data_IF_957738610238
#
_entry.id   IF_957738610238
#
_cell.length_a   1.000
_cell.length_b   1.000
_cell.length_c   1.000
_cell.angle_alpha   90.00
_cell.angle_beta   90.00
_cell.angle_gamma   90.00
#
_symmetry.space_group_name_H-M   'P 1'
#
loop_
_entity.id
_entity.type
_entity.pdbx_description
1 polymer ?
#
# COMPACT_ATOMS: atom_id res chain seq x y z
N UNK A 1 32.83 49.29 -22.51
CA UNK A 1 33.09 47.40 -22.58
C UNK A 1 31.05 46.94 -21.27
N UNK A 2 30.11 47.91 -21.70
CA UNK A 2 29.06 47.95 -20.52
C UNK A 2 27.69 47.42 -21.40
N UNK A 3 27.46 48.36 -22.85
CA UNK A 3 26.29 47.95 -23.46
C UNK A 3 25.90 46.89 -24.26
N UNK A 4 27.47 46.20 -24.61
CA UNK A 4 27.46 44.50 -25.31
C UNK A 4 26.97 43.36 -24.27
N UNK A 5 27.22 43.78 -23.16
CA UNK A 5 26.69 42.94 -21.87
C UNK A 5 25.71 42.88 -21.35
N UNK A 6 24.88 44.38 -21.13
CA UNK A 6 23.38 44.26 -21.11
C UNK A 6 22.69 43.73 -22.26
N UNK A 7 22.90 44.19 -23.46
CA UNK A 7 22.13 43.26 -24.77
C UNK A 7 22.26 41.62 -24.73
N UNK A 8 23.33 41.51 -24.50
CA UNK A 8 23.49 39.52 -23.68
C UNK A 8 22.62 39.18 -22.70
N UNK A 9 22.25 39.63 -21.60
CA UNK A 9 21.95 39.79 -20.63
C UNK A 9 20.08 39.77 -20.97
N UNK A 10 19.36 40.67 -21.76
CA UNK A 10 18.60 40.43 -22.01
C UNK A 10 18.13 39.34 -22.90
N UNK A 11 18.98 39.24 -24.21
CA UNK A 11 19.01 38.26 -24.88
C UNK A 11 18.56 36.85 -23.99
N UNK A 12 19.69 36.79 -23.26
CA UNK A 12 20.06 35.40 -22.24
C UNK A 12 18.15 35.21 -21.24
N UNK A 13 17.81 36.78 -20.89
CA UNK A 13 16.41 36.45 -20.23
C UNK A 13 15.35 36.14 -20.87
N UNK A 14 15.50 37.09 -22.09
CA UNK A 14 14.25 36.62 -23.42
C UNK A 14 14.53 35.12 -23.54
N UNK A 15 15.46 34.35 -23.93
CA UNK A 15 15.65 33.07 -24.32
C UNK A 15 15.34 32.37 -23.03
N UNK A 16 15.51 32.38 -21.64
CA UNK A 16 14.83 31.70 -20.43
C UNK A 16 13.23 31.66 -20.53
N UNK A 17 12.70 33.17 -20.48
CA UNK A 17 11.52 33.12 -20.66
C UNK A 17 10.81 31.99 -21.43
N UNK A 18 11.38 32.36 -22.79
CA UNK A 18 11.15 31.41 -24.01
C UNK A 18 11.22 29.56 -23.58
N UNK A 19 12.54 29.44 -23.00
CA UNK A 19 12.29 27.71 -22.72
C UNK A 19 11.37 27.73 -21.68
N UNK A 20 11.29 28.51 -20.26
CA UNK A 20 10.03 28.02 -19.41
C UNK A 20 8.36 28.35 -20.00
N UNK A 21 8.79 28.96 -21.20
CA UNK A 21 7.01 28.81 -21.72
C UNK A 21 6.99 27.65 -22.73
N UNK A 22 7.77 26.76 -23.64
CA UNK A 22 7.79 25.56 -24.05
C UNK A 22 7.86 24.54 -23.10
N UNK A 23 8.33 24.51 -21.92
CA UNK A 23 8.62 23.81 -20.53
C UNK A 23 7.31 23.49 -20.56
N UNK A 24 6.51 24.46 -20.31
CA UNK A 24 4.94 24.26 -19.34
C UNK A 24 4.29 24.17 -20.76
N UNK A 25 4.16 24.28 -21.89
CA UNK A 25 3.76 23.88 -22.83
C UNK A 25 3.50 22.53 -23.05
N UNK A 26 4.57 21.58 -22.84
CA UNK A 26 5.67 20.33 -22.94
C UNK A 26 4.72 19.52 -21.97
N UNK A 27 4.42 20.04 -20.62
CA UNK A 27 3.89 19.65 -19.28
C UNK A 27 2.92 19.47 -19.71
N UNK A 28 1.91 20.43 -20.09
CA UNK A 28 0.37 21.02 -20.50
C UNK A 28 -0.02 19.61 -21.70
N UNK A 29 0.72 19.27 -22.38
CA UNK A 29 0.29 18.63 -23.35
C UNK A 29 0.36 16.86 -22.85
N UNK A 30 1.30 16.78 -22.14
CA UNK A 30 1.37 15.36 -21.51
C UNK A 30 -0.16 15.25 -20.64
N UNK A 31 -0.62 15.92 -19.94
CA UNK A 31 -1.90 16.54 -19.23
C UNK A 31 -3.14 16.21 -20.05
N UNK A 32 -2.77 16.63 -21.27
CA UNK A 32 -3.68 16.43 -21.92
C UNK A 32 -3.97 15.22 -22.70
N UNK A 33 -2.89 14.47 -22.85
CA UNK A 33 -3.00 13.10 -23.36
C UNK A 33 -3.57 12.47 -22.22
N UNK A 34 -3.08 12.23 -20.97
CA UNK A 34 -3.67 11.73 -20.03
C UNK A 34 -5.28 11.53 -20.08
N UNK A 35 -5.63 13.01 -19.82
CA UNK A 35 -6.93 13.32 -20.07
C UNK A 35 -7.92 12.59 -21.72
N UNK A 36 -6.76 12.64 -22.77
CA UNK A 36 -7.86 11.56 -24.07
C UNK A 36 -7.80 10.27 -23.59
N UNK A 37 -6.43 9.89 -22.83
CA UNK A 37 -6.53 8.30 -22.41
C UNK A 37 -7.26 7.86 -21.38
N UNK A 38 -8.31 8.97 -21.20
CA UNK A 38 -9.94 8.23 -20.17
C UNK A 38 -9.14 8.64 -18.73
N UNK A 39 -8.08 9.73 -18.26
CA UNK A 39 -7.82 9.72 -16.87
C UNK A 39 -9.02 10.34 -16.05
N UNK A 40 -9.24 10.07 -14.66
CA UNK A 40 -10.39 11.19 -14.01
C UNK A 40 -9.45 12.40 -13.53
N UNK A 41 -10.21 12.68 -13.06
CA UNK A 41 -9.91 14.03 -12.04
C UNK A 41 -8.95 14.43 -10.97
N UNK A 42 -9.35 13.18 -10.29
CA UNK A 42 -8.07 12.65 -9.25
C UNK A 42 -6.89 12.09 -9.43
N UNK A 43 -6.59 11.43 -10.68
CA UNK A 43 -5.31 10.94 -11.18
C UNK A 43 -4.59 12.32 -11.55
N UNK A 44 -5.22 12.97 -12.55
CA UNK A 44 -4.73 14.51 -12.70
C UNK A 44 -4.35 15.45 -11.88
N UNK A 45 -5.40 15.37 -10.85
CA UNK A 45 -4.98 16.35 -9.49
C UNK A 45 -3.39 15.94 -8.66
N UNK A 46 -3.43 14.41 -8.63
CA UNK A 46 -2.10 13.77 -8.32
C UNK A 46 -1.14 14.28 -9.12
N UNK A 47 -1.55 14.20 -10.34
CA UNK A 47 -0.08 14.52 -11.16
C UNK A 47 0.02 16.04 -11.30
N UNK A 48 -0.81 16.54 -11.16
CA UNK A 48 -0.33 17.85 -11.03
C UNK A 48 0.39 18.37 -9.46
N UNK A 49 -0.13 17.79 -8.09
CA UNK A 49 0.89 17.88 -6.91
C UNK A 49 1.91 17.30 -7.14
N UNK A 50 2.28 16.50 -8.13
CA UNK A 50 3.99 15.53 -8.64
C UNK A 50 4.24 16.78 -9.22
N UNK A 51 3.79 17.40 -9.99
CA UNK A 51 4.72 18.22 -10.73
C UNK A 51 4.71 19.54 -9.88
N UNK A 52 4.11 19.86 -8.71
CA UNK A 52 4.02 21.30 -8.21
C UNK A 52 5.45 20.89 -6.87
N UNK A 53 5.54 20.00 -6.87
CA UNK A 53 6.81 19.31 -5.99
C UNK A 53 7.86 19.20 -6.64
N UNK A 54 8.12 18.75 -7.70
CA UNK A 54 9.15 19.20 -8.91
C UNK A 54 9.75 20.75 -9.29
N UNK A 55 8.67 21.46 -9.74
CA UNK A 55 9.00 22.21 -10.22
C UNK A 55 7.56 23.23 -10.12
N UNK A 56 7.29 24.48 -9.63
CA UNK A 56 6.20 24.72 -9.00
C UNK A 56 4.77 25.43 -9.83
N UNK A 57 5.02 24.88 -11.23
CA UNK A 57 4.47 24.36 -12.03
C UNK A 57 3.26 24.34 -12.15
N UNK A 58 3.17 23.64 -11.21
CA UNK A 58 1.20 23.47 -10.92
C UNK A 58 0.51 24.19 -10.59
N UNK A 59 1.15 25.51 -9.88
CA UNK A 59 0.89 27.23 -9.88
C UNK A 59 0.27 27.51 -10.77
N UNK A 60 0.59 27.05 -11.76
CA UNK A 60 0.75 27.46 -13.72
C UNK A 60 -1.07 28.18 -13.90
N UNK A 61 -1.30 29.22 -14.43
CA UNK A 61 -2.54 29.48 -14.35
C UNK A 61 -3.11 28.60 -15.81
N UNK A 62 -2.17 28.13 -16.34
CA UNK A 62 -2.69 27.39 -17.46
C UNK A 62 -3.37 25.61 -16.96
N UNK A 63 -2.29 25.61 -16.21
CA UNK A 63 -2.81 24.03 -15.70
C UNK A 63 -3.87 24.40 -14.61
N UNK A 64 -4.55 25.56 -13.75
CA UNK A 64 -5.36 25.62 -13.20
C UNK A 64 -6.77 25.64 -14.03
N UNK A 65 -6.18 26.89 -14.97
CA UNK A 65 -7.75 26.83 -16.01
C UNK A 65 -7.71 25.13 -16.54
N UNK A 66 -6.67 24.64 -17.18
CA UNK A 66 -7.23 22.45 -17.50
C UNK A 66 -7.64 21.90 -16.23
N UNK A 67 -7.23 22.44 -15.02
CA UNK A 67 -7.72 21.34 -14.08
C UNK A 67 -9.34 21.89 -13.54
N UNK A 68 -10.09 22.76 -13.77
CA UNK A 68 -11.32 23.75 -13.99
C UNK A 68 -12.15 23.25 -15.42
N UNK A 69 -11.08 23.36 -16.21
CA UNK A 69 -12.24 22.51 -17.37
C UNK A 69 -12.26 21.16 -17.28
N UNK A 70 -11.18 20.05 -16.80
CA UNK A 70 -11.76 18.58 -16.58
C UNK A 70 -12.43 18.53 -15.38
N UNK A 71 -12.79 19.33 -14.24
CA UNK A 71 -13.56 18.99 -13.59
C UNK A 71 -15.43 19.88 -14.03
N UNK A 72 -15.71 20.63 -14.48
CA UNK A 72 -16.64 20.61 -15.33
C UNK A 72 -16.86 19.79 -16.14
N UNK A 73 -15.66 19.81 -17.02
CA UNK A 73 -16.30 18.01 -18.15
C UNK A 73 -16.80 16.86 -17.41
N UNK A 74 -16.12 16.59 -16.14
CA UNK A 74 -16.31 15.21 -15.34
C UNK A 74 -16.09 15.91 -13.62
N UNK A 75 -17.48 15.77 -13.40
CA UNK A 75 -17.14 15.92 -11.70
C UNK A 75 -16.57 14.74 -10.88
N UNK A 76 -15.92 14.87 -9.97
CA UNK A 76 -15.95 13.77 -9.10
C UNK A 76 -16.75 13.95 -8.27
N UNK A 77 -17.75 12.89 -8.06
CA UNK A 77 -19.00 12.51 -6.83
C UNK A 77 -18.20 11.87 -5.59
N UNK A 78 -18.64 12.08 -4.61
CA UNK A 78 -18.11 11.21 -3.49
C UNK A 78 -18.14 9.58 -3.76
N UNK A 79 -17.38 8.41 -3.49
CA UNK A 79 -17.80 7.28 -3.70
C UNK A 79 -18.59 6.75 -2.87
N UNK A 80 -18.81 7.70 -1.92
CA UNK A 80 -19.59 7.02 -0.62
C UNK A 80 -21.07 7.86 -0.68
N UNK A 81 -22.57 7.72 -0.84
CA UNK A 81 -23.75 8.30 -1.01
C UNK A 81 -24.07 8.69 0.82
N UNK A 82 -23.73 7.74 1.54
CA UNK A 82 -23.41 8.08 3.33
C UNK A 82 -22.51 7.62 4.11
N UNK A 83 -22.20 8.72 4.71
CA UNK A 83 -21.31 8.70 5.62
C UNK A 83 -21.39 8.11 6.88
N UNK A 84 -20.87 6.59 7.36
CA UNK A 84 -21.36 6.01 8.00
C UNK A 84 -21.43 6.58 9.98
N UNK A 85 -22.35 6.43 10.83
CA UNK A 85 -22.87 7.01 11.47
C UNK A 85 -21.40 6.62 13.15
N UNK A 86 -20.64 8.08 13.60
CA UNK A 86 -19.18 7.87 13.70
C UNK A 86 -19.82 7.68 15.57
N UNK A 87 -21.02 7.82 15.76
CA UNK A 87 -21.38 7.47 17.34
C UNK A 87 -21.16 6.16 18.12
N UNK A 88 -21.65 5.21 17.49
CA UNK A 88 -21.28 3.88 18.27
C UNK A 88 -19.45 3.59 18.27
N UNK A 89 -18.61 4.09 17.39
CA UNK A 89 -17.46 4.62 17.84
C UNK A 89 -16.92 5.11 18.68
N UNK A 90 -17.23 6.37 18.97
CA UNK A 90 -17.17 7.26 20.11
C UNK A 90 -17.74 6.49 21.18
N UNK A 91 -18.85 6.23 21.57
CA UNK A 91 -19.31 5.65 22.44
C UNK A 91 -18.74 4.75 23.27
N UNK A 92 -18.34 3.54 22.14
CA UNK A 92 -17.33 2.79 21.91
C UNK A 92 -15.94 3.17 22.94
N UNK A 93 -15.38 4.25 22.76
CA UNK A 93 -14.15 4.88 22.60
C UNK A 93 -14.54 5.92 24.23
N UNK A 94 -15.47 6.23 24.27
CA UNK A 94 -16.24 7.10 25.60
C UNK A 94 -15.73 5.70 26.97
N UNK A 95 -15.81 4.58 26.91
CA UNK A 95 -16.32 3.50 27.75
C UNK A 95 -14.65 3.13 27.77
N UNK A 96 -13.96 3.15 27.09
CA UNK A 96 -12.37 2.85 27.87
C UNK A 96 -11.69 3.56 28.32
N UNK A 97 -12.47 4.56 29.40
CA UNK A 97 -12.10 5.67 30.35
C UNK A 97 -11.22 4.58 31.09
N UNK A 98 -10.63 4.94 31.75
CA UNK A 98 -9.49 6.35 31.71
C UNK A 98 -8.29 6.45 30.34
N UNK A 99 -9.11 7.11 29.18
CA UNK A 99 -8.41 7.47 28.59
C UNK A 99 -7.01 7.84 28.39
N UNK A 100 -6.71 8.59 29.50
CA UNK A 100 -5.13 8.97 29.90
C UNK A 100 -4.31 8.45 30.36
N UNK A 101 -4.33 7.13 30.72
CA UNK A 101 -3.48 6.24 31.11
C UNK A 101 -3.56 4.83 29.69
N UNK A 102 -3.68 4.85 28.86
CA UNK A 102 -4.34 4.29 27.87
C UNK A 102 -3.76 4.92 26.44
N UNK A 103 -2.40 4.88 26.43
CA UNK A 103 -1.59 5.81 25.02
C UNK A 103 -2.59 4.32 24.12
N UNK A 104 -2.41 5.24 23.00
CA UNK A 104 -2.90 4.31 21.78
C UNK A 104 -2.60 3.20 21.02
N UNK A 105 -0.86 3.76 21.59
CA UNK A 105 -0.38 2.44 21.49
C UNK A 105 -0.54 1.04 22.68
N UNK A 106 -0.77 1.05 23.70
CA UNK A 106 -0.86 0.27 24.43
C UNK A 106 -2.49 -0.48 24.28
N UNK A 107 -3.00 0.22 23.98
CA UNK A 107 -4.86 -0.35 23.24
C UNK A 107 -4.26 -1.31 21.94
N UNK A 108 -3.31 -0.86 21.06
CA UNK A 108 -2.79 -1.10 19.79
C UNK A 108 -2.54 -2.60 20.06
N UNK A 109 -1.71 -2.57 20.99
CA UNK A 109 -0.84 -3.50 21.73
C UNK A 109 -1.58 -4.88 22.11
N UNK A 110 -2.49 -4.28 22.98
CA UNK A 110 -3.46 -5.57 23.66
C UNK A 110 -4.41 -6.02 22.27
N UNK A 111 -4.98 -5.39 21.54
CA UNK A 111 -5.53 -6.04 20.89
C UNK A 111 -4.51 -6.48 19.57
N UNK A 112 -3.74 -5.87 19.34
CA UNK A 112 -2.83 -6.89 18.09
C UNK A 112 -2.51 -8.04 19.05
N UNK A 113 -1.71 -8.31 20.36
CA UNK A 113 -1.25 -9.55 21.15
C UNK A 113 -2.77 -10.34 21.24
N UNK A 114 -3.93 -9.76 21.20
CA UNK A 114 -5.47 -10.37 21.76
C UNK A 114 -5.80 -11.53 20.20
N UNK A 115 -5.69 -10.41 18.90
CA UNK A 115 -5.57 -11.46 17.19
C UNK A 115 -4.87 -11.96 17.54
N UNK A 116 -3.59 -11.78 17.88
CA UNK A 116 -2.11 -13.02 17.40
C UNK A 116 -2.49 -13.78 18.34
N UNK A 117 -2.92 -14.48 19.52
CA UNK A 117 -3.16 -15.22 20.15
C UNK A 117 -4.33 -15.72 19.87
N UNK A 118 -6.02 -15.52 19.35
CA UNK A 118 -6.78 -16.32 18.66
C UNK A 118 -5.99 -16.99 17.09
N UNK A 119 -5.22 -15.94 16.40
CA UNK A 119 -4.83 -16.79 15.16
C UNK A 119 -3.78 -17.80 15.31
N UNK A 120 -3.43 -17.85 16.27
CA UNK A 120 -1.91 -18.55 16.93
C UNK A 120 -2.70 -20.00 17.43
N UNK A 121 -3.95 -19.88 18.33
CA UNK A 121 -4.26 -20.87 18.43
C UNK A 121 -4.98 -21.47 17.49
N UNK A 122 -5.94 -20.93 16.39
CA UNK A 122 -6.28 -21.72 15.13
C UNK A 122 -5.34 -22.30 14.04
N UNK A 123 -3.88 -21.80 14.08
CA UNK A 123 -2.92 -22.20 12.96
C UNK A 123 -2.67 -23.65 14.20
N UNK A 124 -2.42 -23.12 15.63
CA UNK A 124 -2.19 -24.91 16.28
C UNK A 124 -2.85 -26.09 15.90
N UNK A 125 -4.27 -25.63 16.08
CA UNK A 125 -5.47 -26.15 15.56
C UNK A 125 -5.34 -26.68 14.22
N UNK A 126 -4.88 -26.03 13.53
CA UNK A 126 -4.80 -26.33 12.14
C UNK A 126 -3.73 -27.57 11.49
N UNK A 127 -2.73 -27.14 12.31
CA UNK A 127 -1.32 -27.71 12.24
C UNK A 127 -1.61 -29.15 12.76
N UNK A 128 -2.43 -29.48 14.04
CA UNK A 128 -2.97 -30.77 14.84
C UNK A 128 -3.49 -31.40 13.76
N UNK A 129 -5.18 -31.07 12.90
CA UNK A 129 -5.82 -31.60 11.94
C UNK A 129 -4.81 -32.08 10.69
N UNK A 130 -4.20 -30.92 10.23
CA UNK A 130 -3.22 -31.27 9.06
C UNK A 130 -2.52 -32.87 9.32
N UNK A 131 -1.28 -32.59 10.37
CA UNK A 131 -0.77 -33.82 10.59
C UNK A 131 -1.84 -35.46 10.50
N UNK A 132 -2.81 -35.36 11.56
CA UNK A 132 -4.05 -36.60 10.97
C UNK A 132 -4.27 -36.86 10.15
N UNK A 133 -5.02 -36.03 9.18
CA UNK A 133 -4.83 -35.61 7.25
C UNK A 133 -3.57 -36.28 6.47
N UNK A 134 -2.41 -35.93 7.34
CA UNK A 134 -0.99 -36.45 6.50
C UNK A 134 -0.96 -38.18 7.02
N UNK A 135 -1.38 -38.56 8.13
CA UNK A 135 -0.82 -39.82 8.31
C UNK A 135 -1.74 -40.64 7.70
N UNK A 136 -3.51 -40.69 7.67
CA UNK A 136 -4.13 -41.45 6.93
C UNK A 136 -3.98 -41.04 5.56
N UNK A 137 -3.37 -39.88 4.69
CA UNK A 137 -3.22 -40.05 3.13
C UNK A 137 -1.68 -40.93 3.07
N UNK A 138 -0.99 -41.27 4.15
CA UNK A 138 0.36 -41.72 3.99
C UNK A 138 0.09 -43.43 3.75
N UNK A 139 -0.87 -43.47 4.87
CA UNK A 139 -1.76 -45.19 4.94
C UNK A 139 -2.05 -45.25 3.35
N UNK A 140 -3.02 -44.78 2.53
CA UNK A 140 -3.70 -44.49 1.39
C UNK A 140 -2.13 -45.25 0.61
N UNK A 141 -1.51 -44.17 0.49
CA UNK A 141 -0.40 -44.46 -0.56
C UNK A 141 0.07 -45.47 -0.08
N UNK A 142 0.45 -46.08 1.13
CA UNK A 142 0.87 -47.59 0.96
C UNK A 142 0.12 -48.80 0.38
N UNK A 143 -0.98 -48.94 0.67
CA UNK A 143 -2.04 -49.88 0.69
C UNK A 143 -2.61 -49.87 -0.59
N UNK A 144 -2.89 -48.93 -1.22
CA UNK A 144 -3.84 -49.13 -2.59
C UNK A 144 -2.86 -49.77 -3.22
N UNK A 145 -3.44 -50.81 -4.20
CA UNK A 145 -2.87 -51.40 -5.47
C UNK A 145 -2.76 -50.66 -6.82
N UNK A 146 -3.68 -50.05 -6.84
CA UNK A 146 -3.85 -48.92 -8.35
C UNK A 146 -3.09 -47.35 -8.51
N UNK A 147 -1.97 -47.52 -9.39
CA UNK A 147 -0.74 -46.56 -9.42
C UNK A 147 -1.62 -45.09 -9.41
N UNK A 148 -2.62 -45.05 -10.38
CA UNK A 148 -3.64 -43.98 -10.65
C UNK A 148 -3.39 -42.95 -8.96
N UNK A 149 -4.26 -43.52 -8.29
CA UNK A 149 -4.97 -43.21 -6.99
C UNK A 149 -3.71 -42.98 -6.24
N UNK A 150 -2.38 -44.22 -6.22
CA UNK A 150 -1.14 -43.68 -5.48
C UNK A 150 -0.23 -42.55 -5.65
N UNK A 151 -0.65 -42.39 -7.16
CA UNK A 151 0.07 -40.86 -7.92
C UNK A 151 -0.95 -39.48 -6.92
N UNK A 152 -2.21 -39.51 -6.75
CA UNK A 152 -3.24 -38.38 -6.37
C UNK A 152 -2.75 -38.65 -5.18
N UNK A 153 -3.03 -39.44 -4.03
CA UNK A 153 -2.55 -39.28 -2.98
C UNK A 153 -1.33 -38.97 -2.90
N UNK A 154 0.07 -39.46 -3.35
CA UNK A 154 1.64 -38.46 -2.87
C UNK A 154 1.30 -37.21 -3.79
N UNK A 155 0.59 -36.75 -4.18
CA UNK A 155 0.59 -35.33 -4.86
C UNK A 155 0.24 -34.26 -3.94
N UNK A 156 -0.93 -35.10 -3.17
CA UNK A 156 -1.66 -34.66 -2.47
C UNK A 156 -1.04 -33.98 -0.76
N UNK A 157 -0.34 -35.54 -0.57
CA UNK A 157 0.59 -35.08 0.17
C UNK A 157 1.47 -34.30 0.23
N UNK A 158 2.17 -34.49 -0.64
CA UNK A 158 3.08 -33.24 -1.12
C UNK A 158 2.78 -32.65 -1.00
N UNK A 159 1.79 -31.83 -1.30
CA UNK A 159 0.93 -30.37 -1.26
C UNK A 159 0.89 -30.14 0.29
N UNK A 160 0.34 -30.98 1.07
CA UNK A 160 0.39 -30.67 2.45
C UNK A 160 1.84 -30.96 2.95
N UNK A 161 2.63 -31.07 3.10
CA UNK A 161 4.49 -31.37 3.25
C UNK A 161 4.82 -29.87 2.96
N UNK A 162 4.52 -29.32 1.50
CA UNK A 162 5.36 -27.87 0.99
C UNK A 162 4.28 -26.76 1.73
N UNK A 163 3.51 -26.74 2.29
CA UNK A 163 2.25 -25.91 3.18
C UNK A 163 3.11 -25.45 4.31
N UNK A 164 3.28 -26.69 4.87
CA UNK A 164 3.39 -26.86 6.16
C UNK A 164 5.27 -26.01 6.00
N UNK A 165 6.07 -26.88 5.02
CA UNK A 165 7.86 -26.34 5.12
C UNK A 165 6.95 -24.55 5.00
N UNK A 166 6.69 -24.22 3.74
CA UNK A 166 6.31 -22.41 3.65
C UNK A 166 5.70 -21.64 4.95
N UNK A 167 5.24 -22.39 5.94
CA UNK A 167 4.52 -21.61 6.94
C UNK A 167 5.61 -21.79 8.10
N UNK A 168 6.26 -22.57 8.01
CA UNK A 168 7.27 -22.67 9.04
C UNK A 168 8.68 -21.65 8.77
N UNK A 169 9.12 -21.50 7.11
CA UNK A 169 9.56 -20.38 6.44
C UNK A 169 9.37 -18.97 7.04
N UNK A 170 7.83 -18.86 7.23
CA UNK A 170 7.92 -17.46 7.03
C UNK A 170 7.43 -17.55 8.85
N UNK A 171 7.44 -18.15 9.56
CA UNK A 171 7.50 -18.49 11.36
C UNK A 171 9.03 -18.15 11.34
N UNK A 172 9.34 -18.48 10.65
CA UNK A 172 11.04 -18.37 11.01
C UNK A 172 11.65 -16.77 10.99
N UNK A 173 11.22 -16.26 10.09
CA UNK A 173 11.84 -14.70 9.31
C UNK A 173 10.74 -13.73 10.00
N UNK A 174 9.59 -14.42 10.49
CA UNK A 174 9.17 -13.44 12.17
C UNK A 174 9.44 -12.99 13.17
N UNK A 175 10.17 -14.62 13.34
CA UNK A 175 10.97 -14.63 14.78
C UNK A 175 12.07 -13.79 15.15
N UNK A 176 12.81 -14.14 13.71
CA UNK A 176 14.46 -13.44 13.39
C UNK A 176 14.09 -11.84 13.66
N UNK A 177 13.07 -11.22 12.91
CA UNK A 177 13.06 -9.86 12.26
C UNK A 177 12.32 -9.80 14.10
N UNK A 178 11.93 -10.33 14.68
CA UNK A 178 11.58 -9.42 16.34
C UNK A 178 12.37 -10.08 16.69
N UNK A 179 12.98 -10.91 16.92
CA UNK A 179 14.41 -10.80 18.05
C UNK A 179 15.93 -9.95 17.56
N UNK A 180 15.59 -9.72 16.02
CA UNK A 180 16.80 -8.55 16.02
C UNK A 180 16.51 -7.02 16.19
N UNK A 181 15.14 -7.01 15.92
CA UNK A 181 14.32 -5.76 16.99
C UNK A 181 14.62 -5.49 18.32
N UNK A 182 14.26 -6.55 19.10
CA UNK A 182 14.60 -6.37 20.69
C UNK A 182 16.01 -6.22 20.73
N UNK A 183 17.00 -6.82 20.14
CA UNK A 183 18.42 -6.59 20.47
C UNK A 183 18.73 -5.26 19.97
N UNK A 184 18.32 -4.66 18.73
CA UNK A 184 18.44 -3.03 18.76
C UNK A 184 18.02 -2.35 19.75
N UNK A 185 16.70 -2.44 20.26
CA UNK A 185 15.83 -1.80 21.52
C UNK A 185 16.86 -1.96 22.51
N UNK A 186 17.50 -2.81 22.96
CA UNK A 186 18.74 -3.35 24.07
C UNK A 186 19.82 -2.57 23.88
N UNK A 187 20.21 -1.98 22.59
CA UNK A 187 21.53 -1.72 22.52
C UNK A 187 21.34 0.15 22.34
N UNK A 188 19.88 0.86 22.29
CA UNK A 188 19.40 1.78 22.15
C UNK A 188 18.97 2.85 23.71
N UNK A 189 19.06 1.74 24.37
CA UNK A 189 18.64 2.36 26.27
C UNK A 189 19.96 2.17 27.32
#
# INVERSE_FOLDING_TARGET
MSRKRKLQEEEFEKLKKKMRKLERSMKLDSSNEQFKKGANYNTLNTHRSALNLISDVGKCELIERFMKGVFKMKPTFPKYDEIWDPLPVLSFAENLSPLQNLTLKDLTLNYTDRVFGAFQMLLMIHVCLASVVIGILCYYVIFIESLTDKVRHALHLGGWISVLFYMCMKGQTIIDEVSVRKEICRLLI
#
